data_IF_712944729122
#
_entry.id   IF_712944729122
#
_cell.length_a   1.000
_cell.length_b   1.000
_cell.length_c   1.000
_cell.angle_alpha   90.00
_cell.angle_beta   90.00
_cell.angle_gamma   90.00
#
_symmetry.space_group_name_H-M   'P 1'
#
loop_
_entity.id
_entity.type
_entity.pdbx_description
1 polymer ?
#
# COMPACT_ATOMS: atom_id res chain seq x y z
N UNK A 1 3.77 -5.79 2.30
CA UNK A 1 3.03 -5.84 2.46
C UNK A 1 1.10 -6.14 3.01
N UNK A 2 0.05 -5.27 3.78
CA UNK A 2 -0.79 -5.88 4.23
C UNK A 2 -2.31 -5.85 4.07
N UNK A 3 -3.13 -6.55 4.11
CA UNK A 3 -4.11 -6.06 3.86
C UNK A 3 -5.08 -4.42 5.01
N UNK A 4 -3.86 -4.28 6.54
CA UNK A 4 -4.41 -3.15 6.67
C UNK A 4 -4.04 -2.24 6.03
N UNK A 5 -3.68 -2.17 4.95
CA UNK A 5 -3.35 -1.26 3.96
C UNK A 5 -4.84 -0.46 3.76
N UNK A 6 -5.71 -1.20 3.76
CA UNK A 6 -7.09 -0.41 3.40
C UNK A 6 -7.99 -0.63 4.42
N UNK A 7 -8.47 0.71 4.50
CA UNK A 7 -9.90 0.50 4.97
C UNK A 7 -11.20 0.95 4.47
N UNK A 8 -12.17 -0.34 4.40
CA UNK A 8 -13.48 -0.23 3.51
C UNK A 8 -13.63 -1.80 3.67
N UNK A 9 -15.04 -1.70 2.50
CA UNK A 9 -15.60 -3.10 2.98
C UNK A 9 -15.37 -4.69 2.07
N UNK A 10 -14.11 -4.51 1.30
CA UNK A 10 -13.39 -5.39 0.66
C UNK A 10 -12.11 -5.89 0.57
N UNK A 11 -11.55 -6.52 1.33
CA UNK A 11 -10.49 -7.41 1.76
C UNK A 11 -9.13 -7.30 0.41
N UNK A 12 -8.20 -6.70 -0.22
CA UNK A 12 -7.72 -7.29 -1.38
C UNK A 12 -7.19 -8.85 -1.33
N UNK A 13 -7.25 -9.45 -2.48
CA UNK A 13 -6.95 -10.99 -2.72
C UNK A 13 -5.51 -11.45 -2.17
N UNK A 14 -5.08 -12.17 -1.52
CA UNK A 14 -3.73 -12.27 -1.03
C UNK A 14 -2.64 -12.25 -2.22
N UNK A 15 -3.20 -13.37 -3.49
CA UNK A 15 -2.02 -13.33 -4.45
C UNK A 15 -1.82 -12.01 -4.78
N UNK A 16 -2.63 -11.08 -5.02
CA UNK A 16 -2.11 -9.68 -5.30
C UNK A 16 -1.47 -9.00 -4.65
N UNK A 17 -1.34 -9.08 -3.09
CA UNK A 17 -0.27 -8.36 -2.40
C UNK A 17 1.44 -9.54 -2.41
N UNK A 18 1.01 -10.84 -2.35
CA UNK A 18 2.12 -12.07 -2.53
C UNK A 18 3.07 -11.66 -3.62
N UNK A 19 2.22 -11.36 -4.98
CA UNK A 19 2.67 -11.38 -6.53
C UNK A 19 3.52 -10.04 -6.36
N UNK A 20 3.18 -9.23 -6.11
CA UNK A 20 3.82 -7.20 -5.57
C UNK A 20 5.01 -7.29 -4.76
N UNK A 21 5.06 -8.22 -3.17
CA UNK A 21 5.65 -8.34 -2.88
C UNK A 21 6.98 -8.77 -3.52
N UNK A 22 7.00 -10.39 -4.19
CA UNK A 22 7.86 -11.05 -4.56
C UNK A 22 8.28 -10.10 -6.12
N UNK A 23 7.67 -9.36 -6.68
CA UNK A 23 8.26 -8.51 -7.74
C UNK A 23 9.36 -7.50 -7.17
N UNK A 24 9.14 -6.65 -6.39
CA UNK A 24 9.69 -5.83 -5.32
C UNK A 24 11.20 -6.72 -4.65
N UNK A 25 10.60 -7.72 -4.29
CA UNK A 25 12.38 -8.42 -3.40
C UNK A 25 13.25 -8.61 -4.79
N UNK A 26 12.32 -9.42 -6.21
CA UNK A 26 13.29 -9.68 -7.54
C UNK A 26 13.84 -8.64 -7.48
N UNK A 27 13.26 -6.87 -7.76
CA UNK A 27 13.60 -6.00 -8.32
C UNK A 27 14.96 -5.42 -7.29
N UNK A 28 15.45 -6.03 -5.89
CA UNK A 28 15.88 -5.32 -4.73
C UNK A 28 15.43 -4.10 -4.37
N UNK A 29 14.63 -3.93 -3.93
CA UNK A 29 13.76 -2.40 -3.97
C UNK A 29 13.09 -2.89 -2.31
N UNK A 30 13.02 -1.36 -1.20
CA UNK A 30 12.52 -1.83 -0.68
C UNK A 30 11.53 -0.16 0.14
N UNK A 31 10.73 -0.77 0.32
CA UNK A 31 9.33 0.38 0.54
C UNK A 31 10.10 1.45 1.60
N UNK A 32 10.26 2.83 1.41
CA UNK A 32 10.42 4.00 2.17
C UNK A 32 9.47 4.03 2.66
N UNK A 33 9.42 4.21 4.03
CA UNK A 33 8.65 4.66 5.19
C UNK A 33 7.84 5.79 4.95
N UNK A 34 6.48 6.06 4.90
CA UNK A 34 5.97 7.34 4.92
C UNK A 34 5.90 7.28 6.76
N UNK A 35 5.98 9.02 6.91
CA UNK A 35 5.39 8.80 8.30
C UNK A 35 4.10 9.71 8.26
N UNK A 36 3.72 9.56 9.26
CA UNK A 36 1.98 9.96 9.66
C UNK A 36 0.98 9.33 9.03
N UNK A 37 0.73 10.00 7.88
CA UNK A 37 -0.35 9.72 6.78
C UNK A 37 -0.25 8.32 5.92
N UNK A 38 -0.14 7.53 6.28
CA UNK A 38 -0.06 6.33 4.91
C UNK A 38 -0.67 6.36 3.85
N UNK A 39 -2.10 6.50 3.76
CA UNK A 39 -3.19 6.66 3.17
C UNK A 39 -2.85 7.33 1.92
N UNK A 40 -2.86 7.16 0.45
CA UNK A 40 -2.18 7.83 -0.54
C UNK A 40 -3.49 8.17 -1.19
N UNK A 41 -4.86 7.41 -1.01
CA UNK A 41 -6.15 7.41 -1.79
C UNK A 41 -7.13 7.31 -0.89
N UNK A 42 -8.21 7.86 -1.37
CA UNK A 42 -9.35 8.27 -0.31
C UNK A 42 -10.72 7.91 -1.19
N UNK A 43 -11.76 7.25 -1.12
CA UNK A 43 -13.04 7.31 -1.87
C UNK A 43 -13.90 7.95 -0.88
N UNK A 44 -14.61 9.04 -0.84
CA UNK A 44 -15.78 9.61 -0.34
C UNK A 44 -15.62 10.46 1.20
N UNK A 45 -14.25 10.91 1.00
CA UNK A 45 -13.81 11.61 2.06
C UNK A 45 -14.19 12.26 2.93
N UNK A 46 -14.26 12.22 4.51
CA UNK A 46 -15.22 12.74 5.07
C UNK A 46 -16.95 12.56 5.70
N UNK A 47 -16.69 10.85 4.80
CA UNK A 47 -18.13 10.38 4.90
C UNK A 47 -17.72 9.20 6.25
N UNK A 48 -18.81 8.71 7.05
CA UNK A 48 -18.54 7.98 8.17
C UNK A 48 -17.83 6.32 7.08
N UNK A 49 -18.01 6.09 6.03
CA UNK A 49 -17.73 4.97 4.98
C UNK A 49 -17.03 5.43 4.39
N UNK A 50 -16.07 6.05 4.42
CA UNK A 50 -14.91 6.48 3.59
C UNK A 50 -13.97 5.79 3.12
N UNK A 51 -13.83 5.38 2.08
CA UNK A 51 -12.35 3.92 1.88
C UNK A 51 -11.59 4.69 1.89
N UNK A 52 -10.10 4.29 2.81
CA UNK A 52 -8.75 4.96 2.24
C UNK A 52 -7.73 3.24 2.18
N UNK A 53 -7.00 3.61 1.21
CA UNK A 53 -5.94 2.87 0.90
C UNK A 53 -4.22 3.50 0.45
N UNK A 54 -3.38 2.63 0.76
CA UNK A 54 -2.30 3.43 0.34
C UNK A 54 -1.74 2.73 -0.79
N UNK A 55 -2.26 3.60 -2.31
CA UNK A 55 -1.90 3.03 -3.57
C UNK A 55 -0.90 3.70 -3.96
N UNK A 56 -0.34 4.83 -3.96
CA UNK A 56 0.93 5.07 -4.12
C UNK A 56 2.06 4.23 -3.11
N UNK A 57 3.47 4.15 -3.84
CA UNK A 57 4.23 3.83 -2.82
C UNK A 57 5.88 4.72 -3.23
N UNK A 58 6.76 4.79 -2.81
CA UNK A 58 8.03 5.17 -2.80
C UNK A 58 8.71 4.01 -2.77
N UNK A 59 9.85 3.53 -3.87
CA UNK A 59 10.58 2.50 -3.83
C UNK A 59 11.90 2.61 -4.57
N UNK A 60 13.07 2.46 -3.22
CA UNK A 60 14.36 2.50 -3.64
C UNK A 60 15.27 1.33 -3.35
N UNK A 61 16.17 1.10 -4.48
CA UNK A 61 17.81 0.52 -4.01
C UNK A 61 18.34 0.86 -2.90
N UNK A 62 19.34 0.15 -2.30
CA UNK A 62 19.88 0.62 -1.14
C UNK A 62 21.34 1.68 -1.57
N UNK A 63 21.58 1.85 -2.79
CA UNK A 63 21.94 2.51 -3.49
C UNK A 63 21.91 3.61 -3.77
N UNK A 64 20.36 4.25 -3.65
CA UNK A 64 20.09 5.47 -3.97
C UNK A 64 19.74 6.27 -2.86
#
# INVERSE_FOLDING_TARGET
LSSDEKIGNRDHPNWLIQDFCEVISDCNLHDLPIEDYTYTWARRKGKANAIKKKLNRALATCDW
#
